data_IF_960576155810
#
_entry.id   IF_960576155810
#
_cell.length_a   1.000
_cell.length_b   1.000
_cell.length_c   1.000
_cell.angle_alpha   90.00
_cell.angle_beta   90.00
_cell.angle_gamma   90.00
#
_symmetry.space_group_name_H-M   'P 1'
#
loop_
_entity.id
_entity.type
_entity.pdbx_description
1 polymer ?
#
# COMPACT_ATOMS: atom_id res chain seq x y z
N UNK A 1 8.49 -26.04 -3.11
CA UNK A 1 7.81 -24.88 -3.64
C UNK A 1 6.46 -24.74 -3.16
N UNK A 2 5.95 -23.63 -2.88
CA UNK A 2 4.29 -23.09 -2.39
C UNK A 2 3.52 -22.87 -3.91
N UNK A 3 2.07 -23.25 -3.87
CA UNK A 3 1.41 -23.09 -5.16
C UNK A 3 0.98 -21.28 -4.90
N UNK A 4 0.90 -20.67 -5.87
CA UNK A 4 0.62 -19.51 -5.32
C UNK A 4 -0.61 -18.89 -4.93
N UNK A 5 -1.41 -19.78 -4.30
CA UNK A 5 -2.62 -19.60 -3.71
C UNK A 5 -2.21 -19.67 -2.25
N UNK A 6 -1.21 -20.41 -1.71
CA UNK A 6 -0.60 -20.98 -0.41
C UNK A 6 0.36 -19.62 -0.21
N UNK A 7 1.04 -19.60 -1.21
CA UNK A 7 2.20 -18.08 -0.92
C UNK A 7 1.07 -17.13 -1.02
N UNK A 8 0.43 -16.62 -1.46
CA UNK A 8 -1.00 -15.38 -0.85
C UNK A 8 -1.16 -15.39 0.04
N UNK A 9 -1.81 -16.77 0.60
CA UNK A 9 -2.00 -16.81 2.13
C UNK A 9 -0.88 -16.65 3.28
N UNK A 10 0.30 -17.23 2.93
CA UNK A 10 1.32 -16.74 3.42
C UNK A 10 1.65 -15.52 3.43
N UNK A 11 1.51 -14.47 2.82
CA UNK A 11 2.27 -13.26 2.62
C UNK A 11 1.06 -12.55 3.50
N UNK A 12 0.11 -12.93 3.18
CA UNK A 12 -1.12 -12.27 4.50
C UNK A 12 -1.00 -12.72 5.63
N UNK A 13 -0.89 -13.77 6.17
CA UNK A 13 -1.06 -14.31 7.93
C UNK A 13 0.07 -14.78 7.98
N UNK A 14 1.08 -15.18 7.88
CA UNK A 14 2.81 -15.51 7.98
C UNK A 14 2.37 -16.99 8.24
N UNK A 15 3.29 -17.63 8.57
CA UNK A 15 3.79 -18.83 8.64
C UNK A 15 5.32 -18.90 7.23
N UNK A 16 5.73 -17.93 7.03
CA UNK A 16 6.94 -18.46 6.41
C UNK A 16 8.01 -18.57 6.76
N UNK A 17 9.15 -19.21 6.28
CA UNK A 17 10.46 -19.37 7.34
C UNK A 17 10.94 -18.31 8.27
N UNK A 18 12.07 -18.43 8.96
CA UNK A 18 12.50 -17.69 9.58
C UNK A 18 13.34 -16.34 9.11
N UNK A 19 14.23 -17.11 7.35
CA UNK A 19 14.94 -16.17 6.73
C UNK A 19 14.11 -15.58 5.85
N UNK A 20 12.56 -15.56 5.95
CA UNK A 20 11.47 -14.81 4.67
C UNK A 20 11.83 -13.66 4.73
N UNK A 21 12.42 -12.51 5.84
CA UNK A 21 12.29 -11.20 5.97
C UNK A 21 13.37 -10.96 5.34
N UNK A 22 14.61 -11.40 5.71
CA UNK A 22 16.08 -10.93 5.29
C UNK A 22 16.27 -11.33 3.77
N UNK A 23 15.53 -12.78 3.83
CA UNK A 23 15.95 -12.83 1.51
C UNK A 23 14.94 -12.61 1.22
N UNK A 24 14.16 -12.34 1.13
CA UNK A 24 12.77 -12.13 0.29
C UNK A 24 12.03 -11.01 0.48
N UNK A 25 11.46 -10.44 1.53
CA UNK A 25 10.52 -9.64 2.13
C UNK A 25 11.18 -8.34 1.63
N UNK A 26 12.81 -7.99 2.28
CA UNK A 26 13.93 -6.97 2.37
C UNK A 26 14.11 -6.34 0.97
N UNK A 27 14.13 -7.42 0.10
CA UNK A 27 14.83 -6.89 -0.84
C UNK A 27 14.03 -6.45 -2.02
N UNK A 28 12.23 -7.07 -1.39
CA UNK A 28 11.38 -6.65 -2.59
C UNK A 28 10.53 -5.17 -2.15
N UNK A 29 11.04 -4.89 -0.46
CA UNK A 29 10.98 -3.37 -0.12
C UNK A 29 11.91 -2.51 -0.67
N UNK A 30 12.99 -3.25 -1.09
CA UNK A 30 13.85 -2.39 -1.46
C UNK A 30 13.55 -1.65 -2.74
N UNK A 31 13.41 -3.15 -3.72
CA UNK A 31 13.20 -3.40 -4.91
C UNK A 31 11.84 -1.82 -5.46
N UNK A 32 10.68 -2.08 -4.31
CA UNK A 32 9.60 -1.49 -4.67
C UNK A 32 9.85 0.47 -4.04
N UNK A 33 10.60 0.50 -3.79
CA UNK A 33 11.44 1.73 -3.01
C UNK A 33 11.87 1.96 -4.46
N UNK A 34 12.90 1.23 -5.18
CA UNK A 34 13.94 2.12 -6.30
C UNK A 34 12.65 2.18 -7.60
N UNK A 35 11.59 1.72 -7.29
CA UNK A 35 10.72 1.68 -8.81
C UNK A 35 9.86 3.34 -8.24
N UNK A 36 9.37 3.34 -7.13
CA UNK A 36 8.65 4.17 -6.52
C UNK A 36 9.75 6.01 -6.83
N UNK A 37 10.79 5.75 -6.82
CA UNK A 37 11.82 6.97 -7.03
C UNK A 37 12.11 7.28 -8.35
N UNK A 38 12.30 6.20 -8.92
CA UNK A 38 12.32 6.29 -11.21
C UNK A 38 11.14 6.89 -11.27
N UNK A 39 9.36 5.86 -10.94
CA UNK A 39 8.20 6.82 -11.17
C UNK A 39 8.18 8.59 -10.66
N UNK A 40 8.63 8.86 -9.74
CA UNK A 40 8.76 10.18 -9.10
C UNK A 40 9.92 10.94 -9.77
N UNK A 41 10.87 10.66 -10.32
CA UNK A 41 12.13 11.40 -11.24
C UNK A 41 11.47 11.16 -12.40
N UNK A 42 10.66 10.59 -12.99
CA UNK A 42 9.96 10.44 -14.68
C UNK A 42 8.74 11.46 -14.27
N UNK A 43 7.98 11.40 -13.35
CA UNK A 43 6.89 12.70 -12.77
C UNK A 43 7.45 13.98 -12.99
N UNK A 44 8.84 14.14 -12.40
CA UNK A 44 9.55 15.46 -12.37
C UNK A 44 10.09 16.25 -13.39
N UNK A 45 10.54 15.03 -14.47
CA UNK A 45 11.37 15.47 -15.88
C UNK A 45 10.18 15.97 -16.57
N UNK A 46 8.71 15.16 -16.67
CA UNK A 46 7.75 15.53 -17.15
C UNK A 46 6.92 16.96 -16.79
N UNK A 47 7.06 17.45 -15.74
CA UNK A 47 6.24 18.69 -15.64
C UNK A 47 7.17 19.57 -14.44
N UNK A 48 6.77 20.93 -13.98
CA UNK A 48 7.28 21.90 -13.97
C UNK A 48 7.37 21.68 -12.05
N UNK A 49 7.01 20.78 -12.01
CA UNK A 49 6.76 20.27 -10.18
C UNK A 49 8.44 19.71 -10.39
N UNK A 50 9.06 19.77 -8.91
CA UNK A 50 10.17 19.21 -8.35
C UNK A 50 10.22 18.46 -7.34
N UNK A 51 9.21 18.17 -6.33
CA UNK A 51 8.99 17.64 -5.42
C UNK A 51 7.22 17.34 -5.36
N UNK A 52 6.46 16.78 -4.46
CA UNK A 52 5.12 16.21 -3.97
C UNK A 52 5.57 16.66 -2.48
N UNK A 53 4.09 17.20 -1.86
CA UNK A 53 4.16 16.98 -0.36
C UNK A 53 3.69 15.93 0.00
N UNK A 54 3.14 14.91 -0.31
CA UNK A 54 2.81 13.33 0.59
C UNK A 54 3.00 12.33 -0.96
N UNK A 55 3.38 11.05 -0.34
CA UNK A 55 3.01 9.85 -0.51
C UNK A 55 1.51 8.85 -0.04
N UNK A 56 0.80 8.61 -0.75
CA UNK A 56 -0.09 7.95 -0.49
C UNK A 56 -0.38 6.36 -1.03
N UNK A 57 -0.08 5.17 0.12
CA UNK A 57 -0.08 3.82 -0.64
C UNK A 57 -1.37 3.59 -0.94
N UNK A 58 -1.56 2.96 -2.02
CA UNK A 58 -2.91 2.01 -2.33
C UNK A 58 -2.94 0.96 -2.67
N UNK A 59 -3.51 -0.21 -2.59
CA UNK A 59 -3.31 -1.48 -3.15
C UNK A 59 -3.22 -2.30 -2.22
N UNK A 60 -3.30 -3.39 -2.24
CA UNK A 60 -3.17 -4.84 -1.12
C UNK A 60 -1.94 -4.87 -0.09
N UNK A 61 -0.88 -4.27 -1.02
CA UNK A 61 0.95 -4.53 -1.18
C UNK A 61 1.06 -3.16 0.00
N UNK A 62 0.29 -2.10 0.10
CA UNK A 62 0.03 -1.08 0.99
C UNK A 62 0.12 -1.37 2.29
N UNK A 63 -0.73 -2.18 2.73
CA UNK A 63 -0.27 -3.31 4.03
C UNK A 63 0.65 -3.78 4.57
N UNK A 64 1.89 -3.83 3.88
CA UNK A 64 3.01 -4.33 4.37
C UNK A 64 3.91 -3.49 5.65
N UNK A 65 3.95 -4.27 7.10
CA UNK A 65 3.96 -3.42 7.97
C UNK A 65 5.87 -2.89 7.66
N UNK A 66 5.39 -1.49 8.11
CA UNK A 66 7.06 -0.50 7.81
C UNK A 66 7.04 0.07 6.32
N UNK A 67 6.23 -0.27 5.51
CA UNK A 67 6.46 0.01 4.37
C UNK A 67 6.52 1.78 3.78
N UNK A 68 5.63 2.16 4.50
CA UNK A 68 4.86 3.58 4.39
C UNK A 68 6.15 4.52 5.28
N UNK A 69 6.74 3.88 6.31
CA UNK A 69 8.04 4.38 7.16
C UNK A 69 8.91 4.21 6.38
N UNK A 70 9.38 3.57 5.65
CA UNK A 70 11.06 3.09 4.68
C UNK A 70 10.51 3.89 3.65
N UNK A 71 9.58 4.26 3.05
CA UNK A 71 9.53 5.52 2.10
C UNK A 71 9.63 6.69 2.22
N UNK A 72 9.11 6.91 3.69
CA UNK A 72 9.18 8.05 4.00
C UNK A 72 10.60 8.40 4.52
N UNK A 73 11.07 7.53 5.28
CA UNK A 73 12.68 7.98 5.53
C UNK A 73 13.57 7.84 4.61
N UNK A 74 13.24 7.31 3.50
CA UNK A 74 14.34 7.31 2.26
C UNK A 74 13.95 7.91 1.53
N UNK A 75 12.31 8.56 1.43
CA UNK A 75 12.80 9.91 0.06
C UNK A 75 12.88 11.39 0.87
N UNK A 76 12.62 11.50 2.81
CA UNK A 76 12.40 12.79 3.09
C UNK A 76 11.27 13.02 2.55
N UNK A 77 9.52 12.64 2.23
CA UNK A 77 8.44 12.80 1.55
C UNK A 77 7.59 12.34 2.91
N UNK A 78 6.71 13.07 3.36
CA UNK A 78 5.44 12.15 4.21
C UNK A 78 5.08 11.02 3.51
N UNK A 79 4.96 9.82 4.12
CA UNK A 79 4.19 8.81 3.55
C UNK A 79 3.38 8.66 4.25
N UNK A 80 1.95 7.85 4.20
CA UNK A 80 0.98 7.27 4.67
C UNK A 80 -0.17 6.22 3.74
N UNK A 81 -0.28 5.26 4.39
CA UNK A 81 -1.19 4.31 3.79
C UNK A 81 -2.72 4.63 4.03
N UNK A 82 -3.14 4.54 2.29
CA UNK A 82 -4.52 5.01 2.28
C UNK A 82 -5.62 4.47 2.82
N UNK A 83 -6.90 5.40 3.25
CA UNK A 83 -7.80 4.37 4.13
C UNK A 83 -9.37 5.22 2.87
N UNK A 84 -9.89 5.12 2.51
CA UNK A 84 -10.57 5.72 1.81
C UNK A 84 -12.10 5.62 2.79
N UNK A 85 -12.59 4.95 4.10
CA UNK A 85 -13.49 5.17 4.74
C UNK A 85 -13.27 6.01 6.10
N UNK A 86 -11.94 6.58 6.26
CA UNK A 86 -11.58 7.94 7.28
C UNK A 86 -12.93 8.37 6.93
N UNK A 87 -13.86 8.77 8.35
CA UNK A 87 -14.61 9.46 8.47
C UNK A 87 -15.94 9.10 7.57
N UNK A 88 -16.24 7.76 7.08
CA UNK A 88 -17.48 6.87 6.80
C UNK A 88 -18.16 6.36 8.24
N UNK A 89 -19.14 6.25 8.27
CA UNK A 89 -20.06 5.65 9.19
C UNK A 89 -20.17 4.09 8.56
N UNK A 90 -19.05 3.09 9.49
CA UNK A 90 -19.71 2.14 8.96
C UNK A 90 -21.30 1.40 9.70
N UNK A 91 -21.69 0.45 9.16
CA UNK A 91 -22.45 0.00 9.46
C UNK A 91 -22.68 -1.75 10.15
N UNK A 92 -23.16 -1.67 11.09
CA UNK A 92 -23.51 -2.72 12.10
C UNK A 92 -22.96 -4.35 11.56
N UNK A 93 -23.51 -4.33 10.26
CA UNK A 93 -23.67 -5.37 8.94
C UNK A 93 -21.91 -5.75 8.56
N UNK A 94 -21.28 -4.65 8.82
CA UNK A 94 -20.28 -4.91 8.01
C UNK A 94 -19.64 -4.99 9.30
N UNK A 95 -18.52 -6.36 8.51
CA UNK A 95 -16.88 -6.39 9.46
C UNK A 95 -16.05 -5.17 9.96
N UNK A 96 -15.87 -4.85 10.45
CA UNK A 96 -14.98 -2.96 10.44
C UNK A 96 -13.57 -3.69 10.34
N UNK A 97 -13.34 -4.74 11.40
CA UNK A 97 -11.87 -5.07 11.35
C UNK A 97 -11.21 -5.77 10.49
N UNK A 98 -12.34 -6.17 9.53
CA UNK A 98 -11.78 -6.73 7.98
C UNK A 98 -12.06 -5.68 6.95
N UNK A 99 -12.98 -4.65 6.84
CA UNK A 99 -12.97 -3.65 6.29
C UNK A 99 -11.70 -2.67 6.24
N UNK A 100 -10.94 -2.39 7.67
CA UNK A 100 -9.73 -1.43 7.82
C UNK A 100 -8.77 -2.28 7.04
N UNK A 101 -8.62 -3.47 7.53
CA UNK A 101 -7.49 -4.32 6.63
C UNK A 101 -7.46 -4.55 5.41
N UNK A 102 -8.72 -4.46 4.19
CA UNK A 102 -8.70 -4.06 3.24
C UNK A 102 -8.91 -2.79 2.40
N UNK A 103 -8.83 -1.98 3.37
CA UNK A 103 -9.37 -0.90 3.02
C UNK A 103 -8.54 0.03 2.57
N UNK A 104 -6.76 0.22 1.70
CA UNK A 104 -6.52 0.49 0.99
C UNK A 104 -6.46 0.11 -0.58
N UNK A 105 -6.75 -1.37 -0.56
CA UNK A 105 -6.96 -2.18 -2.18
C UNK A 105 -8.67 -1.79 -2.39
N UNK A 106 -9.12 -0.57 -1.45
CA UNK A 106 -11.02 -0.64 -1.80
C UNK A 106 -10.78 1.18 -2.11
N UNK A 107 -9.91 1.52 -2.64
CA UNK A 107 -9.59 2.92 -3.01
C UNK A 107 -10.81 3.40 -4.46
N UNK A 108 -10.34 2.35 -5.68
CA UNK A 108 -11.28 2.43 -6.77
C UNK A 108 -12.62 1.90 -6.55
N UNK A 109 -12.95 1.04 -5.67
CA UNK A 109 -14.36 0.54 -5.37
C UNK A 109 -14.92 1.15 -4.86
N UNK A 110 -14.54 2.44 -3.86
CA UNK A 110 -14.79 3.21 -2.93
C UNK A 110 -15.54 4.33 -3.96
N UNK A 111 -14.59 5.00 -5.31
CA UNK A 111 -14.61 5.87 -5.97
C UNK A 111 -15.56 6.01 -7.34
N UNK A 112 -15.80 4.61 -7.02
CA UNK A 112 -16.34 4.02 -7.98
C UNK A 112 -18.71 4.22 -7.59
N UNK A 113 -18.09 3.59 -6.70
CA UNK A 113 -19.57 4.22 -5.47
C UNK A 113 -20.06 5.00 -5.41
N UNK A 114 -18.56 6.12 -5.09
CA UNK A 114 -18.30 7.38 -4.96
C UNK A 114 -19.62 8.38 -6.21
N UNK A 115 -19.40 7.95 -7.17
CA UNK A 115 -20.40 8.19 -8.21
C UNK A 115 -21.60 8.64 -8.55
N UNK A 116 -22.40 7.76 -7.58
CA UNK A 116 -23.56 7.87 -7.62
C UNK A 116 -24.65 8.95 -6.76
N UNK A 117 -23.21 9.53 -5.92
CA UNK A 117 -23.78 10.97 -5.53
C UNK A 117 -23.42 12.21 -6.11
N UNK A 118 -22.56 12.56 -7.63
CA UNK A 118 -22.32 13.28 -8.31
C UNK A 118 -23.14 13.51 -9.06
#
# INVERSE_FOLDING_TARGET
>A
DLTAAEAGKAKKFGGLPDDYEETVLNPFKEALLQQIMRSLQFFYSGTTYNDVDRIVLAGGTANLAGLDTLIETRLGTPCSVANPFDNMRISDRVDAGRLMKDAPSMMIACGLAMRSFD
#
